data_IF_585832700319
#
_entry.id   IF_585832700319
#
_cell.length_a   1.000
_cell.length_b   1.000
_cell.length_c   1.000
_cell.angle_alpha   90.00
_cell.angle_beta   90.00
_cell.angle_gamma   90.00
#
_symmetry.space_group_name_H-M   'P 1'
#
loop_
_entity.id
_entity.type
_entity.pdbx_description
1 polymer ?
#
# COMPACT_ATOMS: atom_id res chain seq x y z
N UNK A 1 4.10 -12.25 -8.94
CA UNK A 1 4.10 -12.10 -10.36
C UNK A 1 6.00 -12.90 -10.33
N UNK A 2 6.11 -13.59 -12.05
CA UNK A 2 8.12 -14.18 -11.45
C UNK A 2 8.92 -13.44 -11.95
N UNK A 3 9.64 -13.10 -11.02
CA UNK A 3 11.14 -12.67 -11.77
C UNK A 3 11.85 -13.50 -12.74
N UNK A 4 12.18 -13.07 -14.31
CA UNK A 4 12.22 -14.30 -14.97
C UNK A 4 14.33 -13.51 -14.55
N UNK A 5 15.37 -14.19 -14.42
CA UNK A 5 16.65 -13.89 -14.19
C UNK A 5 17.33 -14.76 -15.43
N UNK A 6 18.06 -14.53 -16.47
CA UNK A 6 18.58 -15.22 -17.25
C UNK A 6 20.27 -15.20 -17.40
N UNK A 7 20.33 -14.92 -16.06
CA UNK A 7 22.12 -14.95 -16.12
C UNK A 7 22.30 -16.09 -15.09
N UNK A 8 22.70 -16.89 -15.33
CA UNK A 8 23.46 -18.19 -14.66
C UNK A 8 24.51 -18.12 -13.29
N UNK A 9 25.37 -17.31 -13.39
CA UNK A 9 26.06 -17.11 -12.08
C UNK A 9 24.83 -16.25 -11.41
N UNK A 10 23.88 -15.77 -11.48
CA UNK A 10 22.39 -15.51 -10.46
C UNK A 10 21.92 -16.59 -10.05
N UNK A 11 21.66 -17.71 -10.92
CA UNK A 11 21.08 -18.60 -10.68
C UNK A 11 21.79 -19.73 -9.08
N UNK A 12 23.43 -19.20 -9.87
CA UNK A 12 23.99 -20.45 -9.14
C UNK A 12 24.34 -19.92 -7.57
N UNK A 13 23.87 -18.47 -7.59
CA UNK A 13 23.97 -17.65 -6.11
C UNK A 13 22.86 -18.31 -5.43
N UNK A 14 22.07 -17.61 -6.14
CA UNK A 14 20.48 -18.35 -4.98
C UNK A 14 20.49 -19.37 -4.77
N UNK A 15 21.14 -21.10 -5.54
CA UNK A 15 20.95 -21.52 -5.11
C UNK A 15 21.95 -21.97 -4.12
N UNK A 16 23.19 -21.84 -4.01
CA UNK A 16 23.93 -21.37 -2.86
C UNK A 16 23.73 -20.85 -1.83
N UNK A 17 23.06 -19.84 -1.77
CA UNK A 17 22.38 -18.98 -0.74
C UNK A 17 20.98 -20.08 -0.20
N UNK A 18 20.10 -20.83 -0.89
CA UNK A 18 19.30 -21.26 -0.29
C UNK A 18 19.88 -22.72 -0.02
N UNK A 19 20.63 -23.32 -0.16
CA UNK A 19 21.20 -24.28 0.81
C UNK A 19 21.81 -23.82 2.12
N UNK A 20 22.69 -22.72 2.31
CA UNK A 20 23.44 -22.19 2.94
C UNK A 20 22.10 -22.05 3.84
N UNK A 21 21.23 -21.22 3.87
CA UNK A 21 20.06 -20.41 4.46
C UNK A 21 19.16 -21.58 5.04
N UNK A 22 19.30 -22.74 4.17
CA UNK A 22 17.85 -23.77 4.40
C UNK A 22 16.63 -23.21 3.76
N UNK A 23 16.79 -22.00 3.21
CA UNK A 23 15.45 -20.79 2.57
C UNK A 23 15.48 -21.61 0.97
N UNK A 24 13.86 -21.74 0.41
CA UNK A 24 13.57 -21.53 -0.67
C UNK A 24 14.74 -20.44 -1.89
N UNK A 25 15.09 -20.83 -2.76
CA UNK A 25 15.92 -19.43 -3.58
C UNK A 25 14.93 -18.69 -3.97
N UNK A 26 14.00 -18.32 -3.86
CA UNK A 26 13.09 -16.80 -4.05
C UNK A 26 13.01 -16.35 -2.67
N UNK A 27 12.85 -16.90 -1.61
CA UNK A 27 12.94 -16.57 -0.19
C UNK A 27 14.61 -16.12 0.20
N UNK A 28 15.82 -16.79 -0.06
CA UNK A 28 16.60 -16.52 -0.13
C UNK A 28 16.85 -15.15 -0.86
N UNK A 29 16.86 -15.06 -2.11
CA UNK A 29 17.09 -13.75 -2.71
C UNK A 29 16.51 -12.75 -2.31
N UNK A 30 14.82 -12.72 -2.23
CA UNK A 30 14.17 -11.95 -1.51
C UNK A 30 14.94 -11.35 0.18
N UNK A 31 15.40 -12.25 1.01
CA UNK A 31 16.23 -11.41 2.33
C UNK A 31 17.37 -10.92 1.45
N UNK A 32 18.21 -11.06 0.37
CA UNK A 32 19.29 -10.65 -0.25
C UNK A 32 19.01 -8.87 -0.64
N UNK A 33 18.01 -9.29 -0.97
CA UNK A 33 17.44 -7.83 -1.64
C UNK A 33 16.61 -6.58 -0.97
N UNK A 34 16.14 -7.66 0.35
CA UNK A 34 15.80 -6.76 1.28
C UNK A 34 17.39 -6.14 2.39
N UNK A 35 18.16 -6.57 2.64
CA UNK A 35 18.97 -6.38 3.03
C UNK A 35 20.23 -5.30 2.19
N UNK A 36 20.13 -5.60 0.93
CA UNK A 36 20.69 -4.70 -0.14
C UNK A 36 20.21 -3.30 0.00
N UNK A 37 18.89 -3.21 -0.34
CA UNK A 37 18.16 -2.04 -0.05
C UNK A 37 18.19 -1.27 1.25
N UNK A 38 18.24 -2.26 2.54
CA UNK A 38 18.55 -1.25 3.92
C UNK A 38 19.46 -0.86 4.10
N UNK A 39 21.32 -1.47 3.47
CA UNK A 39 22.37 -0.64 3.02
C UNK A 39 22.45 0.28 2.43
N UNK A 40 21.32 0.31 1.20
CA UNK A 40 20.96 2.08 0.47
C UNK A 40 19.95 2.90 1.37
N UNK A 41 19.39 2.28 2.44
CA UNK A 41 18.72 3.21 3.17
C UNK A 41 17.15 3.55 2.72
N UNK A 42 16.93 2.44 1.95
CA UNK A 42 15.83 2.24 1.21
C UNK A 42 14.94 1.18 2.01
N UNK A 43 14.23 1.64 3.02
CA UNK A 43 13.38 0.66 3.76
C UNK A 43 11.92 0.44 2.93
N UNK A 44 11.67 -0.70 2.04
CA UNK A 44 10.56 -0.97 1.48
C UNK A 44 9.38 -0.87 2.17
N UNK A 45 9.51 -1.15 3.65
CA UNK A 45 7.83 -1.53 3.89
C UNK A 45 7.91 0.78 4.27
N UNK A 46 8.89 0.91 4.82
CA UNK A 46 9.13 2.41 4.56
C UNK A 46 8.07 3.64 3.18
N UNK A 47 8.82 2.70 2.77
CA UNK A 47 8.59 3.32 0.88
C UNK A 47 6.99 2.88 0.52
N UNK A 48 6.80 2.03 0.97
CA UNK A 48 5.05 1.51 1.04
C UNK A 48 4.14 2.38 1.91
N UNK A 49 4.45 2.90 2.82
CA UNK A 49 4.18 3.31 4.21
C UNK A 49 3.64 5.05 2.91
N UNK A 50 4.64 5.22 2.83
CA UNK A 50 4.80 6.33 2.41
C UNK A 50 3.73 6.65 0.88
N UNK A 51 3.87 5.18 0.39
CA UNK A 51 2.85 5.54 -0.59
C UNK A 51 1.46 5.63 -0.40
N UNK A 52 1.11 4.96 0.77
CA UNK A 52 -0.17 5.13 1.55
C UNK A 52 -0.61 6.18 1.98
N UNK A 53 0.39 6.47 2.53
CA UNK A 53 0.17 8.29 3.14
C UNK A 53 0.00 9.38 2.31
N UNK A 54 0.86 8.83 0.82
CA UNK A 54 0.55 10.01 -0.37
C UNK A 54 -1.19 9.74 -0.78
N UNK A 55 -1.61 8.64 -1.10
CA UNK A 55 -2.97 8.27 -1.45
C UNK A 55 -3.66 8.85 -0.71
N UNK A 56 -3.25 8.60 0.98
CA UNK A 56 -4.42 9.42 2.02
C UNK A 56 -4.46 10.78 1.68
N UNK A 57 -3.47 11.44 1.62
CA UNK A 57 -3.30 13.01 1.17
C UNK A 57 -3.50 13.43 -0.07
N UNK A 58 -3.44 12.86 -0.88
CA UNK A 58 -4.48 13.19 -2.58
C UNK A 58 -5.87 12.91 -2.20
N UNK A 59 -6.53 12.20 -1.14
CA UNK A 59 -8.01 12.14 -0.97
C UNK A 59 -8.48 13.23 0.06
N UNK A 60 -7.37 13.63 0.46
CA UNK A 60 -7.72 14.46 1.40
C UNK A 60 -7.90 15.92 0.98
N UNK A 61 -7.14 16.19 -0.02
CA UNK A 61 -6.90 17.52 -0.82
C UNK A 61 -8.08 17.54 -1.91
N UNK A 62 -8.80 16.34 -2.25
CA UNK A 62 -9.70 16.40 -3.30
C UNK A 62 -10.88 16.47 -2.60
N UNK A 63 -11.26 15.86 -1.28
CA UNK A 63 -12.44 16.13 -0.42
C UNK A 63 -12.50 17.69 0.38
N UNK A 64 -11.45 18.02 0.68
CA UNK A 64 -11.03 19.28 1.07
C UNK A 64 -11.67 20.33 -0.30
N UNK A 65 -11.50 20.22 -1.95
CA UNK A 65 -11.82 21.09 -2.47
C UNK A 65 -13.08 20.95 -2.54
N UNK A 66 -14.06 19.85 -2.62
CA UNK A 66 -15.60 19.82 -2.44
C UNK A 66 -16.17 20.60 -2.25
N UNK A 67 -17.40 21.64 -2.49
CA UNK A 67 -18.36 22.58 -1.87
C UNK A 67 -18.48 21.55 -0.31
N UNK A 68 -18.56 22.93 0.50
CA UNK A 68 -19.05 22.21 1.76
C UNK A 68 -20.42 22.41 2.23
N UNK A 69 -20.74 20.82 2.27
CA UNK A 69 -22.41 21.08 2.57
C UNK A 69 -22.58 21.89 4.00
N UNK A 70 -23.60 22.61 3.15
CA UNK A 70 -23.63 23.65 4.77
C UNK A 70 -25.79 23.33 4.66
N UNK A 71 -25.85 23.59 5.89
CA UNK A 71 -27.06 23.40 6.51
C UNK A 71 -27.76 22.39 6.58
N UNK A 72 -29.09 22.19 5.79
CA UNK A 72 -29.91 20.86 6.36
C UNK A 72 -29.31 19.57 4.85
N UNK A 73 -28.29 19.96 4.13
CA UNK A 73 -27.58 19.71 2.99
C UNK A 73 -26.50 18.52 4.04
N UNK A 74 -26.19 18.82 5.03
CA UNK A 74 -24.93 18.34 5.49
C UNK A 74 -25.70 17.08 6.78
N UNK A 75 -25.56 15.65 6.13
CA UNK A 75 -25.79 14.48 6.58
C UNK A 75 -24.81 14.12 7.25
N UNK A 76 -25.05 14.28 8.95
CA UNK A 76 -24.07 14.12 10.18
C UNK A 76 -24.33 12.78 10.97
N UNK A 77 -26.01 12.52 10.72
CA UNK A 77 -25.94 11.00 11.15
C UNK A 77 -26.97 10.36 9.73
N UNK A 78 -27.62 9.00 10.28
CA UNK A 78 -28.00 8.18 9.22
C UNK A 78 -29.49 8.81 9.51
N UNK A 79 -30.31 9.62 10.48
CA UNK A 79 -31.36 10.55 10.26
C UNK A 79 -31.54 11.43 9.82
N UNK A 80 -30.41 12.29 9.24
CA UNK A 80 -29.75 13.50 8.12
C UNK A 80 -30.80 12.49 6.64
N UNK A 81 -30.39 11.18 6.60
CA UNK A 81 -31.24 11.07 5.24
C UNK A 81 -32.41 10.90 4.55
N UNK A 82 -33.39 10.77 5.63
CA UNK A 82 -34.75 10.86 5.57
C UNK A 82 -35.79 12.29 5.92
N UNK A 83 -36.20 12.30 5.32
CA UNK A 83 -37.39 13.35 5.61
C UNK A 83 -38.09 13.31 6.83
N UNK A 84 -37.82 14.20 7.95
CA UNK A 84 -38.41 13.82 9.50
C UNK A 84 -39.89 13.69 9.52
N UNK A 85 -40.55 14.19 8.41
CA UNK A 85 -42.12 14.51 8.58
C UNK A 85 -42.90 13.15 7.62
N UNK A 86 -42.15 12.67 6.91
CA UNK A 86 -42.29 11.35 5.86
C UNK A 86 -41.81 9.75 6.13
N UNK A 87 -40.71 10.36 6.98
CA UNK A 87 -39.77 8.86 6.88
C UNK A 87 -39.70 8.27 5.79
N UNK A 88 -39.19 9.50 3.99
CA UNK A 88 -38.99 9.08 3.16
C UNK A 88 -37.51 9.35 3.10
N UNK A 89 -37.14 8.76 1.97
CA UNK A 89 -35.60 8.93 1.27
C UNK A 89 -35.66 10.18 1.12
N UNK A 90 -34.85 11.31 2.12
CA UNK A 90 -34.34 12.75 1.13
C UNK A 90 -33.99 12.81 -0.62
#
# INVERSE_FOLDING_TARGET
MSLNIKNERVHALARQAARVTGKTQTSAIEEALVKLLAEYGVDPVEAERQRKLDVIHQIQLRVAALPQATGDDRILSDDDLYDRDTGLPA
#
